data_IF_455595706759
#
_entry.id   IF_455595706759
#
_cell.length_a   1.000
_cell.length_b   1.000
_cell.length_c   1.000
_cell.angle_alpha   90.00
_cell.angle_beta   90.00
_cell.angle_gamma   90.00
#
_symmetry.space_group_name_H-M   'P 1'
#
loop_
_entity.id
_entity.type
_entity.pdbx_description
1 polymer ?
#
# COMPACT_ATOMS: atom_id res chain seq x y z
N UNK A 1 -1.38 -6.12 -12.08
CA UNK A 1 -0.69 -6.30 -10.49
C UNK A 1 0.69 -4.87 -10.98
N UNK A 2 0.91 -4.37 -9.51
CA UNK A 2 2.17 -3.56 -9.49
C UNK A 2 3.08 -3.80 -9.50
N UNK A 3 4.29 -3.51 -10.18
CA UNK A 3 5.69 -3.72 -10.00
C UNK A 3 6.75 -3.20 -10.74
N UNK A 4 7.78 -2.83 -10.39
CA UNK A 4 8.60 -1.65 -10.89
C UNK A 4 9.36 -2.49 -12.48
N UNK A 5 9.24 -2.16 -13.94
CA UNK A 5 10.05 -2.39 -14.65
C UNK A 5 11.22 -2.90 -15.18
N UNK A 6 12.34 -1.91 -14.28
CA UNK A 6 13.65 -2.48 -14.25
C UNK A 6 14.36 -2.01 -12.49
N UNK A 7 14.77 -2.78 -12.10
CA UNK A 7 15.70 -2.48 -10.78
C UNK A 7 16.90 -2.48 -10.94
N UNK A 8 18.27 -1.79 -10.54
CA UNK A 8 19.46 -1.44 -10.13
C UNK A 8 19.77 -2.75 -9.60
N UNK A 9 19.22 -3.37 -8.56
CA UNK A 9 19.66 -4.51 -7.60
C UNK A 9 18.05 -5.67 -7.45
N UNK A 10 18.32 -6.75 -7.56
CA UNK A 10 17.16 -7.66 -7.52
C UNK A 10 16.72 -7.69 -5.97
N UNK A 11 17.71 -8.31 -5.42
CA UNK A 11 17.92 -9.05 -4.19
C UNK A 11 18.56 -8.45 -2.56
N UNK A 12 17.83 -7.47 -2.56
CA UNK A 12 17.43 -6.05 -1.28
C UNK A 12 17.77 -6.77 0.08
N UNK A 13 18.82 -6.16 1.42
CA UNK A 13 18.44 -6.46 2.44
C UNK A 13 16.98 -6.43 2.65
N UNK A 14 16.38 -7.40 4.06
CA UNK A 14 15.48 -6.73 4.76
C UNK A 14 15.51 -5.59 5.70
N UNK A 15 15.17 -4.68 5.13
CA UNK A 15 14.94 -3.76 6.20
C UNK A 15 14.06 -3.69 7.06
N UNK A 16 13.73 -4.14 8.05
CA UNK A 16 12.98 -4.18 8.91
C UNK A 16 11.90 -2.10 8.99
N UNK A 17 10.92 -2.16 8.97
CA UNK A 17 10.26 -1.15 8.91
C UNK A 17 9.92 -1.04 10.75
N UNK A 18 11.06 -0.23 11.07
CA UNK A 18 11.01 0.85 12.34
C UNK A 18 9.89 1.02 13.00
N UNK A 19 9.27 0.04 13.42
CA UNK A 19 7.71 0.37 14.22
C UNK A 19 7.91 1.77 15.14
N UNK A 20 8.51 2.26 15.62
CA UNK A 20 8.41 3.59 15.99
C UNK A 20 8.66 4.64 15.24
N UNK A 21 9.44 4.55 14.32
CA UNK A 21 9.20 5.73 13.28
C UNK A 21 8.06 6.41 12.20
N UNK A 22 7.42 7.60 12.16
CA UNK A 22 6.64 8.08 12.00
C UNK A 22 7.01 8.31 10.43
N UNK A 23 5.84 8.57 9.51
CA UNK A 23 5.72 8.60 8.01
C UNK A 23 6.44 10.21 7.94
N UNK A 24 7.56 10.42 7.34
CA UNK A 24 7.94 12.05 7.37
C UNK A 24 7.17 13.07 5.89
N UNK A 25 7.19 12.08 4.87
CA UNK A 25 6.72 12.64 3.67
C UNK A 25 5.47 11.73 3.25
N UNK A 26 4.43 12.46 2.33
CA UNK A 26 2.99 12.36 1.82
C UNK A 26 2.26 12.28 2.62
N UNK A 27 2.01 12.70 3.78
CA UNK A 27 1.30 12.61 5.17
C UNK A 27 -0.17 13.53 4.92
N UNK A 28 0.30 14.58 3.83
CA UNK A 28 -1.05 15.57 3.24
C UNK A 28 -1.72 14.90 2.08
N UNK A 29 -3.26 15.28 2.30
CA UNK A 29 -3.84 14.99 0.64
C UNK A 29 -3.05 15.75 -0.60
N UNK A 30 -2.93 15.33 -1.71
CA UNK A 30 -2.10 16.65 -2.68
C UNK A 30 -2.75 16.23 -3.83
N UNK A 31 -3.87 15.55 -4.38
CA UNK A 31 -4.57 15.24 -5.22
C UNK A 31 -5.99 15.41 -4.79
N UNK A 32 -6.77 14.56 -4.19
CA UNK A 32 -8.22 14.02 -3.82
C UNK A 32 -8.66 15.07 -2.63
N UNK A 33 -9.81 15.18 -2.86
CA UNK A 33 -10.25 15.98 -1.45
C UNK A 33 -10.86 15.05 -0.11
N UNK A 34 -10.64 13.67 -0.59
CA UNK A 34 -10.82 12.47 0.45
C UNK A 34 -9.67 11.84 0.20
N UNK A 35 -9.12 11.19 1.11
CA UNK A 35 -7.84 9.87 1.76
C UNK A 35 -7.94 8.91 2.88
N UNK A 36 -6.74 7.98 2.64
CA UNK A 36 -7.16 6.75 3.66
C UNK A 36 -5.70 7.10 4.05
N UNK A 37 -5.52 7.22 5.04
CA UNK A 37 -4.28 7.66 5.99
C UNK A 37 -3.90 6.00 6.81
N UNK A 38 -2.96 5.62 6.98
CA UNK A 38 -2.35 4.80 7.56
C UNK A 38 -2.22 5.00 9.21
N UNK A 39 -2.40 4.28 9.98
CA UNK A 39 -2.65 4.36 11.45
C UNK A 39 -1.36 3.31 11.87
N UNK A 40 -0.91 2.56 11.67
CA UNK A 40 -0.09 1.41 12.18
C UNK A 40 1.25 1.08 10.79
N UNK A 41 2.51 0.55 11.26
CA UNK A 41 4.05 0.49 10.84
C UNK A 41 3.61 -1.34 10.08
N UNK A 42 3.36 -1.20 8.19
CA UNK A 42 3.19 -2.83 7.99
C UNK A 42 4.05 -2.84 6.41
N UNK A 43 4.21 -4.22 5.62
CA UNK A 43 4.45 -4.24 4.80
C UNK A 43 3.18 -4.43 3.67
N UNK A 44 3.13 -3.70 2.61
CA UNK A 44 1.74 -3.78 1.81
C UNK A 44 1.85 -4.18 0.55
N UNK A 45 1.39 -5.59 0.23
CA UNK A 45 2.19 -5.87 -1.00
C UNK A 45 1.39 -5.46 -2.27
N UNK A 46 1.47 -5.57 -3.44
CA UNK A 46 0.84 -5.02 -5.04
C UNK A 46 -0.48 -6.13 -5.03
N UNK A 47 -0.47 -6.86 -4.39
CA UNK A 47 -2.02 -7.42 -4.46
C UNK A 47 -3.20 -7.09 -3.58
N UNK A 48 -2.74 -6.16 -2.31
CA UNK A 48 -3.64 -5.49 -1.58
C UNK A 48 -3.63 -4.57 -1.58
N UNK A 49 -2.92 -3.69 -2.47
CA UNK A 49 -3.09 -2.16 -3.03
C UNK A 49 -4.00 -2.71 -4.26
N UNK A 50 -3.88 -3.17 -5.03
CA UNK A 50 -5.29 -3.66 -6.00
C UNK A 50 -6.38 -4.32 -5.41
N UNK A 51 -6.49 -4.77 -4.51
CA UNK A 51 -7.88 -5.52 -4.05
C UNK A 51 -8.07 -4.23 -3.18
N UNK A 52 -7.82 -3.29 -2.44
CA UNK A 52 -8.21 -2.37 -2.21
C UNK A 52 -8.30 -1.09 -3.00
N UNK A 53 -7.86 -1.29 -4.21
CA UNK A 53 -8.41 -0.14 -5.41
C UNK A 53 -9.97 -0.47 -6.01
N UNK A 54 -9.87 -1.68 -6.48
CA UNK A 54 -10.90 -3.05 -7.14
C UNK A 54 -12.33 -2.62 -5.83
N UNK A 55 -11.93 -2.64 -4.99
CA UNK A 55 -13.01 -2.77 -3.69
C UNK A 55 -13.78 -1.22 -3.57
N UNK A 56 -12.82 0.03 -3.94
CA UNK A 56 -13.63 1.27 -3.82
C UNK A 56 -13.80 1.70 -5.16
N UNK A 57 -13.12 1.24 -6.61
CA UNK A 57 -14.19 1.19 -7.82
C UNK A 57 -15.49 0.42 -8.62
N UNK A 58 -15.71 -0.45 -7.13
CA UNK A 58 -16.92 -1.46 -7.66
C UNK A 58 -17.84 -0.35 -6.81
N UNK A 59 -17.40 0.01 -5.31
CA UNK A 59 -18.58 0.75 -4.67
C UNK A 59 -18.87 2.23 -4.92
N UNK A 60 -18.03 2.62 -5.73
CA UNK A 60 -18.30 3.97 -6.89
C UNK A 60 -18.69 3.88 -7.92
N UNK A 61 -18.64 2.89 -8.39
CA UNK A 61 -19.20 2.14 -9.64
C UNK A 61 -18.84 2.94 -11.03
N UNK A 62 -17.29 2.92 -10.53
CA UNK A 62 -16.31 3.63 -11.93
C UNK A 62 -16.77 5.22 -11.53
N UNK A 63 -17.48 5.86 -10.63
CA UNK A 63 -17.53 7.23 -10.70
C UNK A 63 -16.22 7.88 -9.82
N UNK A 64 -16.02 9.00 -9.91
CA UNK A 64 -15.12 9.90 -9.33
C UNK A 64 -13.40 9.10 -9.72
N UNK A 65 -12.57 9.72 -9.01
CA UNK A 65 -11.08 9.89 -9.76
C UNK A 65 -10.84 9.02 -8.46
N UNK A 66 -9.39 8.17 -8.46
CA UNK A 66 -8.89 7.54 -7.27
C UNK A 66 -7.45 7.68 -7.74
N UNK A 67 -7.07 8.00 -6.56
CA UNK A 67 -5.25 7.75 -6.66
C UNK A 67 -4.36 7.10 -6.10
N UNK A 68 -3.46 6.57 -6.44
CA UNK A 68 -2.79 5.22 -5.39
C UNK A 68 -1.46 5.66 -4.94
N UNK A 69 -1.50 6.49 -3.66
CA UNK A 69 -0.12 7.21 -3.27
C UNK A 69 0.75 6.14 -2.68
N UNK A 70 1.02 4.85 -2.83
CA UNK A 70 2.10 4.20 -3.00
C UNK A 70 2.38 3.47 -4.10
N UNK A 71 3.75 3.13 -3.92
CA UNK A 71 4.03 1.80 -5.41
C UNK A 71 4.95 1.27 -4.81
N UNK A 72 4.75 -0.41 -4.67
CA UNK A 72 5.48 -1.61 -4.16
C UNK A 72 6.82 -1.47 -5.33
N UNK A 73 8.07 -0.96 -4.79
CA UNK A 73 9.08 -1.44 -5.20
C UNK A 73 10.48 -1.95 -4.54
N UNK A 74 10.23 -2.39 -2.98
CA UNK A 74 10.78 -2.74 -2.58
C UNK A 74 10.83 -4.76 -2.38
N UNK A 75 11.97 -4.98 -3.43
CA UNK A 75 11.39 -7.15 -3.81
C UNK A 75 11.67 -7.64 -2.29
N UNK A 76 10.87 -8.57 -2.29
CA UNK A 76 10.87 -9.84 -1.56
C UNK A 76 11.37 -10.95 -1.73
N UNK A 77 12.60 -11.89 -0.99
CA UNK A 77 12.93 -12.80 -1.38
C UNK A 77 12.70 -14.00 -0.67
N UNK A 78 12.39 -15.05 -1.26
CA UNK A 78 11.37 -16.28 -0.24
C UNK A 78 12.51 -17.16 -1.28
N UNK A 79 13.30 -18.65 0.10
CA UNK A 79 13.46 -19.97 -0.83
C UNK A 79 12.44 -20.58 -0.90
N UNK A 80 12.80 -21.50 -1.80
CA UNK A 80 11.52 -22.95 -2.28
C UNK A 80 11.19 -23.35 -0.91
N UNK A 81 9.96 -24.00 -0.76
CA UNK A 81 9.72 -25.11 0.19
C UNK A 81 10.71 -26.42 -0.05
N UNK A 82 10.93 -26.42 0.78
CA UNK A 82 12.04 -28.65 0.71
C UNK A 82 13.14 -27.98 0.90
N UNK A 83 13.55 -27.01 0.88
CA UNK A 83 15.46 -26.76 1.00
C UNK A 83 16.13 -26.45 2.48
N UNK A 84 17.16 -27.24 2.19
CA UNK A 84 17.56 -26.69 3.85
C UNK A 84 18.58 -25.20 3.82
N UNK A 85 18.74 -24.81 5.14
CA UNK A 85 19.42 -23.40 5.16
C UNK A 85 20.98 -23.12 4.59
N UNK A 86 21.28 -22.71 4.24
CA UNK A 86 22.51 -22.57 3.45
C UNK A 86 22.05 -21.77 1.81
N UNK A 87 23.14 -22.32 1.04
CA UNK A 87 23.27 -21.92 -0.31
C UNK A 87 22.90 -20.78 -0.56
N UNK A 88 22.75 -20.07 -0.04
CA UNK A 88 22.92 -18.14 -0.55
C UNK A 88 21.37 -17.69 -0.18
N UNK A 89 21.26 -16.68 -0.97
CA UNK A 89 19.65 -15.66 -0.73
C UNK A 89 18.46 -16.38 -1.81
N UNK A 90 17.31 -16.25 -1.60
CA UNK A 90 16.26 -17.04 -2.35
C UNK A 90 16.02 -15.86 -3.79
N UNK A 91 14.94 -16.49 -4.31
CA UNK A 91 14.35 -15.54 -5.46
C UNK A 91 13.63 -14.69 -5.17
N UNK A 92 13.07 -13.26 -5.66
CA UNK A 92 12.01 -12.59 -5.31
C UNK A 92 10.84 -12.84 -5.87
N UNK A 93 9.63 -13.03 -5.04
CA UNK A 93 8.59 -13.08 -5.04
C UNK A 93 7.55 -12.52 -4.83
N UNK A 94 8.46 -11.62 -4.81
CA UNK A 94 6.80 -10.64 -5.04
C UNK A 94 7.77 -8.94 -4.59
N UNK A 95 6.68 -7.87 -4.53
CA UNK A 95 6.92 -6.45 -4.27
C UNK A 95 6.33 -5.91 -3.10
N UNK A 96 6.71 -5.12 -2.24
CA UNK A 96 6.06 -4.41 -1.29
C UNK A 96 6.23 -2.91 -1.02
N UNK A 97 5.82 -2.36 -0.53
CA UNK A 97 6.21 -0.97 -0.30
C UNK A 97 6.09 -1.27 1.34
N UNK A 98 7.25 -0.09 1.79
CA UNK A 98 7.11 -0.46 3.45
C UNK A 98 5.94 1.33 3.96
N UNK A 99 5.18 0.92 4.49
CA UNK A 99 4.08 1.77 5.13
C UNK A 99 4.76 2.22 6.45
N UNK A 100 4.47 3.32 7.12
CA UNK A 100 4.74 3.82 8.32
C UNK A 100 3.35 4.81 8.60
N UNK A 101 3.07 4.94 9.96
CA UNK A 101 2.07 5.61 10.46
C UNK A 101 1.95 6.79 10.27
N UNK A 102 1.32 7.56 9.67
CA UNK A 102 0.63 9.07 9.02
C UNK A 102 1.01 8.59 7.43
N UNK A 103 1.18 7.71 6.86
CA UNK A 103 1.12 7.80 5.40
C UNK A 103 -0.12 7.54 4.79
N UNK A 104 -0.56 8.33 3.77
CA UNK A 104 -1.27 8.34 2.70
C UNK A 104 -1.55 7.98 1.69
N UNK A 105 -2.34 6.61 1.94
CA UNK A 105 -2.23 5.23 1.11
C UNK A 105 -3.00 5.59 -0.23
N UNK A 106 -4.32 5.75 -0.06
CA UNK A 106 -5.18 6.34 -1.50
C UNK A 106 -6.01 7.69 -0.96
N UNK A 107 -6.27 8.72 -2.53
CA UNK A 107 -6.50 9.58 -2.35
C UNK A 107 -8.34 9.68 -3.29
N UNK A 108 -9.26 10.11 -2.95
CA UNK A 108 -10.15 10.13 -4.00
C UNK A 108 -11.01 11.64 -3.85
N UNK A 109 -11.71 11.55 -5.38
CA UNK A 109 -11.88 12.96 -5.49
C UNK A 109 -13.33 12.66 -6.28
N UNK A 110 -13.76 14.16 -5.98
CA UNK A 110 -15.23 13.84 -7.60
C UNK A 110 -16.29 12.95 -7.20
N UNK A 111 -16.89 12.94 -5.78
CA UNK A 111 -17.95 11.89 -4.84
C UNK A 111 -17.85 12.96 -3.90
N UNK A 112 -19.16 12.78 -3.55
CA UNK A 112 -19.82 12.74 -2.43
C UNK A 112 -19.23 12.36 -0.77
N UNK A 113 -18.75 12.95 0.01
CA UNK A 113 -18.14 12.61 1.35
C UNK A 113 -18.77 11.48 1.94
N UNK A 114 -19.67 11.27 1.98
CA UNK A 114 -20.83 9.81 2.52
C UNK A 114 -20.11 8.76 1.83
N UNK A 115 -20.49 8.99 0.75
CA UNK A 115 -20.02 8.03 -0.51
C UNK A 115 -18.19 7.56 -0.60
N UNK A 116 -17.33 8.91 -0.12
CA UNK A 116 -15.99 8.42 0.08
C UNK A 116 -15.60 7.87 1.27
N UNK A 117 -16.20 8.08 2.10
CA UNK A 117 -15.81 7.57 3.57
C UNK A 117 -16.27 6.17 3.59
N UNK A 118 -17.42 5.59 3.14
CA UNK A 118 -17.68 4.31 3.35
C UNK A 118 -16.86 3.58 1.71
N UNK A 119 -16.77 3.85 1.03
CA UNK A 119 -15.63 3.54 -0.29
C UNK A 119 -13.93 3.60 0.40
N UNK A 120 -13.71 4.00 1.25
CA UNK A 120 -12.52 4.08 1.96
C UNK A 120 -12.23 2.85 3.15
N UNK A 121 -13.51 2.87 3.81
CA UNK A 121 -13.50 1.94 4.79
C UNK A 121 -13.47 0.49 4.43
N UNK A 122 -14.04 0.56 2.79
CA UNK A 122 -14.11 -0.49 2.54
C UNK A 122 -12.72 -0.89 1.47
N UNK A 123 -11.89 -0.43 1.57
CA UNK A 123 -10.43 -0.45 1.19
C UNK A 123 -9.66 -0.55 2.44
N UNK A 124 -9.99 -0.26 3.42
CA UNK A 124 -8.84 -0.19 4.33
C UNK A 124 -9.04 -1.70 5.00
N UNK A 125 -10.79 -2.19 4.96
CA UNK A 125 -10.89 -3.32 5.20
C UNK A 125 -9.82 -4.37 4.49
N UNK A 126 -9.44 -4.15 3.23
CA UNK A 126 -8.77 -4.86 2.50
C UNK A 126 -7.20 -5.00 2.99
N UNK A 127 -6.78 -3.82 3.49
CA UNK A 127 -5.14 -3.68 3.99
C UNK A 127 -5.21 -4.44 5.60
N UNK A 128 -3.83 -4.82 5.95
CA UNK A 128 -3.25 -5.65 6.96
C UNK A 128 -3.40 -4.47 8.25
N UNK A 129 -3.32 -3.56 8.07
CA UNK A 129 -3.48 -2.26 8.97
C UNK A 129 -4.31 -1.46 9.24
N UNK A 130 -4.32 -0.92 10.66
CA UNK A 130 -5.63 -0.08 10.97
C UNK A 130 -5.44 1.93 9.83
N UNK A 131 -6.74 1.65 9.71
CA UNK A 131 -6.77 3.27 9.04
C UNK A 131 -7.49 4.35 8.97
N UNK A 132 -7.34 5.10 8.77
CA UNK A 132 -7.92 6.37 9.22
C UNK A 132 -8.52 7.32 8.14
N UNK A 133 -9.99 7.43 8.28
CA UNK A 133 -10.14 8.25 7.05
C UNK A 133 -9.50 9.96 7.03
N UNK A 134 -9.64 10.75 5.93
CA UNK A 134 -8.85 12.06 6.15
C UNK A 134 -10.06 12.84 4.90
N UNK A 135 -10.10 13.63 5.55
CA UNK A 135 -10.72 15.07 4.55
C UNK A 135 -9.74 15.93 3.98
N UNK A 136 -9.73 17.13 3.37
CA UNK A 136 -8.71 18.22 3.21
C UNK A 136 -9.50 19.35 3.72
#
# INVERSE_FOLDING_TARGET
MLFPKRVKFRKWQRMATRRNLRETRGTALSFGAFGLKAAEACWVNSKQIESARKAMTHYIQRGGKIWIRIFPDKPITAKPPEVTMGGGKGDVQGYVFPVLPGRILFEMDGVPKNVAEAALKRAGAKLPIRTKFVSR
#
